data_IF_317189920290
#
_entry.id   IF_317189920290
#
_cell.length_a   1.000
_cell.length_b   1.000
_cell.length_c   1.000
_cell.angle_alpha   90.00
_cell.angle_beta   90.00
_cell.angle_gamma   90.00
#
_symmetry.space_group_name_H-M   'P 1'
#
loop_
_entity.id
_entity.type
_entity.pdbx_description
1 polymer ?
#
# COMPACT_ATOMS: atom_id res chain seq x y z
N UNK A 1 -6.57 -3.67 26.41
CA UNK A 1 -7.60 -2.75 26.62
C UNK A 1 -8.73 -3.03 26.27
N UNK A 2 -9.59 -3.06 27.03
CA UNK A 2 -11.15 -3.59 26.89
C UNK A 2 -11.88 -2.53 26.39
N UNK A 3 -12.53 -2.29 25.16
CA UNK A 3 -13.46 -0.90 24.67
C UNK A 3 -15.12 -1.63 23.95
N UNK A 4 -15.88 -1.18 24.17
CA UNK A 4 -17.08 -1.90 23.44
C UNK A 4 -17.45 -1.01 22.43
N UNK A 5 -17.92 -1.68 21.65
CA UNK A 5 -18.57 -0.90 20.09
C UNK A 5 -19.81 -1.18 19.96
N UNK A 6 -20.33 -0.46 19.67
CA UNK A 6 -21.71 -0.29 19.51
C UNK A 6 -22.06 -0.57 17.67
N UNK A 7 -22.96 -1.47 17.43
CA UNK A 7 -23.06 -2.05 15.92
C UNK A 7 -24.52 -1.79 15.83
N UNK A 8 -25.04 -1.61 14.46
CA UNK A 8 -26.52 -1.68 14.11
C UNK A 8 -26.56 -3.21 13.91
N UNK A 9 -27.78 -3.85 13.77
CA UNK A 9 -27.75 -5.38 13.82
C UNK A 9 -27.41 -5.94 12.41
N UNK A 10 -27.58 -5.20 11.09
CA UNK A 10 -27.08 -6.04 10.41
C UNK A 10 -25.40 -6.24 9.71
N UNK A 11 -24.79 -4.65 10.48
CA UNK A 11 -23.26 -5.06 10.72
C UNK A 11 -22.56 -5.50 11.48
N UNK A 12 -23.66 -6.05 12.74
CA UNK A 12 -23.58 -7.13 13.70
C UNK A 12 -23.76 -8.82 13.01
N UNK A 13 -24.53 -8.73 12.19
CA UNK A 13 -25.05 -10.28 11.71
C UNK A 13 -23.90 -10.43 10.36
N UNK A 14 -23.46 -9.22 9.31
CA UNK A 14 -23.03 -9.51 8.39
C UNK A 14 -21.12 -9.98 9.52
N UNK A 15 -20.64 -9.37 10.18
CA UNK A 15 -19.22 -9.52 10.78
C UNK A 15 -19.38 -11.22 11.40
N UNK A 16 -20.89 -11.39 11.49
CA UNK A 16 -20.48 -13.17 12.35
C UNK A 16 -20.50 -14.18 11.29
N UNK A 17 -21.03 -13.41 10.30
CA UNK A 17 -20.89 -14.36 8.91
C UNK A 17 -19.94 -14.44 8.25
N UNK A 18 -19.37 -13.16 8.29
CA UNK A 18 -18.01 -13.48 7.27
C UNK A 18 -16.93 -14.09 8.68
N UNK A 19 -16.91 -13.70 9.79
CA UNK A 19 -15.91 -14.89 10.82
C UNK A 19 -16.03 -16.09 10.61
N UNK A 20 -17.52 -16.67 10.87
CA UNK A 20 -17.28 -18.00 10.54
C UNK A 20 -16.69 -18.50 9.36
N UNK A 21 -17.43 -17.78 8.32
CA UNK A 21 -16.62 -18.29 6.41
C UNK A 21 -15.35 -17.87 6.71
N UNK A 22 -14.56 -17.50 7.30
CA UNK A 22 -12.46 -16.86 7.66
C UNK A 22 -12.51 -17.85 8.25
N UNK A 23 -13.47 -18.38 9.62
CA UNK A 23 -12.82 -19.81 10.43
C UNK A 23 -11.77 -18.30 11.88
N UNK A 24 -12.30 -17.46 11.97
CA UNK A 24 -11.67 -16.52 13.04
C UNK A 24 -12.74 -16.05 13.87
N UNK A 25 -12.36 -15.29 14.73
CA UNK A 25 -13.16 -14.92 16.00
C UNK A 25 -13.82 -13.22 15.58
N UNK A 26 -15.16 -12.99 16.20
CA UNK A 26 -15.76 -11.70 15.33
C UNK A 26 -14.48 -10.07 15.95
N UNK A 27 -14.06 -10.73 17.23
CA UNK A 27 -12.96 -9.48 17.53
C UNK A 27 -11.11 -9.87 16.99
N UNK A 28 -11.38 -10.65 16.42
CA UNK A 28 -10.28 -10.72 15.83
C UNK A 28 -9.87 -10.37 13.97
N UNK A 29 -11.39 -10.62 13.95
CA UNK A 29 -12.06 -9.63 12.34
C UNK A 29 -11.80 -8.35 12.92
N UNK A 30 -12.21 -7.90 13.67
CA UNK A 30 -12.69 -5.60 14.32
C UNK A 30 -11.30 -5.34 14.24
N UNK A 31 -10.54 -6.47 15.13
CA UNK A 31 -8.63 -5.98 15.10
C UNK A 31 -8.58 -5.76 13.76
N UNK A 32 -8.56 -6.71 12.59
CA UNK A 32 -7.63 -6.38 11.61
C UNK A 32 -8.85 -5.36 10.91
N UNK A 33 -9.93 -5.10 10.30
CA UNK A 33 -10.06 -3.97 9.99
C UNK A 33 -9.62 -2.93 10.59
N UNK A 34 -9.78 -2.46 11.78
CA UNK A 34 -9.33 -1.36 12.54
C UNK A 34 -7.83 -1.20 12.36
N UNK A 35 -7.54 -2.11 12.35
CA UNK A 35 -5.63 -2.00 12.03
C UNK A 35 -5.66 -1.79 10.58
N UNK A 36 -6.00 -2.08 9.21
CA UNK A 36 -6.34 -1.82 8.21
C UNK A 36 -6.74 -0.18 7.64
N UNK A 37 -7.57 -0.44 8.28
CA UNK A 37 -8.57 1.11 8.52
C UNK A 37 -7.97 2.27 9.21
N UNK A 38 -6.94 2.32 10.05
CA UNK A 38 -6.11 3.37 10.46
C UNK A 38 -4.67 3.52 9.83
N UNK A 39 -4.16 1.96 8.88
CA UNK A 39 -2.89 2.45 8.26
C UNK A 39 -3.24 2.97 7.06
N UNK A 40 -4.35 2.96 6.76
CA UNK A 40 -4.83 3.65 5.11
C UNK A 40 -4.89 5.06 5.85
N UNK A 41 -5.41 5.40 6.84
CA UNK A 41 -5.55 6.95 7.54
C UNK A 41 -4.34 7.57 8.14
N UNK A 42 -3.18 6.46 8.43
CA UNK A 42 -1.96 7.16 8.61
C UNK A 42 -0.91 7.41 7.69
N UNK A 43 -0.84 6.49 6.65
CA UNK A 43 -0.12 6.32 5.49
C UNK A 43 -0.49 7.53 4.75
N UNK A 44 -1.65 8.37 4.58
CA UNK A 44 -2.09 9.48 4.00
C UNK A 44 -2.82 8.64 2.86
N UNK A 45 -3.39 9.48 1.92
CA UNK A 45 -4.07 9.33 0.89
C UNK A 45 -3.67 7.67 0.17
N UNK A 46 -4.33 7.04 -0.62
CA UNK A 46 -3.26 5.95 -1.30
C UNK A 46 -2.50 6.43 -2.46
N UNK A 47 -1.21 6.35 -2.18
CA UNK A 47 -0.13 6.89 -2.58
C UNK A 47 1.43 6.62 -1.70
N UNK A 48 2.51 6.60 -2.62
CA UNK A 48 3.54 6.72 -1.89
C UNK A 48 4.15 7.55 -0.57
N UNK A 49 4.29 6.78 0.41
CA UNK A 49 4.89 7.93 1.78
C UNK A 49 5.74 8.94 0.93
N UNK A 50 5.72 10.44 1.87
CA UNK A 50 6.45 11.58 1.64
C UNK A 50 8.23 11.27 1.56
N UNK A 51 8.75 10.46 1.89
CA UNK A 51 9.74 10.22 1.91
C UNK A 51 10.36 9.64 0.46
N UNK A 52 9.48 8.79 -0.14
CA UNK A 52 9.65 8.33 -1.30
C UNK A 52 9.13 9.00 -1.84
N UNK A 53 7.93 10.30 -2.18
CA UNK A 53 7.51 11.45 -3.15
C UNK A 53 8.74 12.26 -2.95
N UNK A 54 9.70 12.55 -2.03
CA UNK A 54 10.76 13.90 -1.97
C UNK A 54 12.14 13.28 -2.09
N UNK A 55 12.29 12.10 -2.78
CA UNK A 55 13.31 11.04 -2.65
C UNK A 55 14.38 11.63 -3.78
N UNK A 56 15.73 12.40 -3.89
CA UNK A 56 15.90 13.14 -4.88
C UNK A 56 17.35 12.25 -5.71
N UNK A 57 17.05 11.07 -5.16
CA UNK A 57 18.45 10.07 -5.52
C UNK A 57 19.24 9.57 -4.43
N UNK A 58 20.38 8.87 -5.04
CA UNK A 58 21.79 8.88 -3.18
C UNK A 58 22.06 10.18 -4.46
N UNK A 59 23.12 10.75 -3.23
CA UNK A 59 23.98 12.13 -3.50
C UNK A 59 25.34 11.75 -4.25
N UNK A 60 25.32 10.74 -3.71
CA UNK A 60 26.82 10.06 -5.18
C UNK A 60 26.44 9.43 -5.92
N UNK A 61 25.13 9.33 -6.45
CA UNK A 61 25.16 9.00 -7.65
C UNK A 61 25.44 10.24 -9.25
N UNK A 62 25.97 9.63 -10.19
CA UNK A 62 25.90 10.72 -10.99
C UNK A 62 24.76 10.61 -11.67
N UNK A 63 24.46 12.00 -12.88
CA UNK A 63 23.01 12.17 -13.21
C UNK A 63 22.98 10.98 -14.60
N UNK A 64 21.57 11.00 -14.39
CA UNK A 64 20.94 9.48 -15.22
C UNK A 64 21.32 9.63 -16.66
N UNK A 65 21.43 10.99 -17.54
CA UNK A 65 22.23 10.87 -18.87
C UNK A 65 23.70 11.30 -18.82
N UNK A 66 24.84 11.19 -17.56
CA UNK A 66 25.79 11.22 -18.07
C UNK A 66 26.66 10.51 -18.48
N UNK A 67 26.50 9.33 -18.94
CA UNK A 67 27.14 8.29 -19.93
C UNK A 67 26.20 8.41 -21.07
N UNK A 68 25.16 9.23 -21.43
CA UNK A 68 24.71 8.92 -22.63
C UNK A 68 25.71 8.87 -24.26
N UNK A 69 26.43 10.07 -24.36
CA UNK A 69 27.44 9.68 -25.22
C UNK A 69 28.52 8.36 -25.46
N UNK A 70 28.90 8.08 -24.43
CA UNK A 70 29.24 6.97 -24.35
C UNK A 70 28.75 5.50 -24.98
N UNK A 71 26.94 6.00 -25.25
CA UNK A 71 26.19 4.75 -25.93
C UNK A 71 26.58 4.70 -27.22
N UNK A 72 26.38 3.61 -27.91
CA UNK A 72 26.63 2.94 -28.99
C UNK A 72 25.16 3.67 -29.46
N UNK A 73 25.00 3.92 -31.18
CA UNK A 73 23.88 4.17 -31.60
C UNK A 73 22.44 3.10 -31.68
N UNK A 74 21.50 3.54 -31.74
CA UNK A 74 20.82 2.10 -31.70
C UNK A 74 20.86 1.83 -33.17
N UNK A 75 21.22 -0.01 -33.17
CA UNK A 75 20.99 -0.90 -34.37
C UNK A 75 20.34 -0.32 -35.25
N UNK A 76 20.56 -0.37 -36.81
CA UNK A 76 19.21 0.02 -37.66
C UNK A 76 18.08 -1.14 -37.77
N UNK A 77 17.15 -0.60 -37.55
CA UNK A 77 16.01 -1.60 -37.60
C UNK A 77 15.87 -2.94 -38.67
N UNK A 78 16.04 -3.75 -38.08
CA UNK A 78 15.78 -5.07 -39.21
C UNK A 78 14.88 -5.24 -39.59
N UNK A 79 13.92 -4.73 -39.88
CA UNK A 79 12.22 -4.41 -39.88
C UNK A 79 11.57 -3.65 -41.16
N UNK A 80 12.97 -2.44 -41.23
CA UNK A 80 12.37 -1.40 -42.23
C UNK A 80 12.55 -1.85 -43.85
#
# INVERSE_FOLDING_TARGET
MNFNLYLDDKTAEELDQTAKTLGESRSGLIRKALREWLDKKTLGSPGWPSQILEWQGAADMPPFESHRDELLPPRDDALS
#
